data_IF_638710703735
#
_entry.id   IF_638710703735
#
_cell.length_a   1.000
_cell.length_b   1.000
_cell.length_c   1.000
_cell.angle_alpha   90.00
_cell.angle_beta   90.00
_cell.angle_gamma   90.00
#
_symmetry.space_group_name_H-M   'P 1'
#
loop_
_entity.id
_entity.type
_entity.pdbx_description
1 polymer ?
#
# COMPACT_ATOMS: atom_id res chain seq x y z
N UNK A 1 13.04 23.70 14.23
CA UNK A 1 12.54 22.56 14.17
C UNK A 1 13.06 21.83 14.91
N UNK A 2 12.05 20.91 15.02
CA UNK A 2 12.36 19.36 15.85
C UNK A 2 12.80 18.34 15.48
N UNK A 3 13.89 17.95 15.52
CA UNK A 3 14.60 16.97 14.49
C UNK A 3 13.45 15.33 15.38
N UNK A 4 13.80 14.62 14.58
CA UNK A 4 13.11 13.68 14.36
C UNK A 4 14.07 12.36 14.70
N UNK A 5 13.92 11.69 15.80
CA UNK A 5 15.18 10.56 16.19
C UNK A 5 14.14 9.40 16.43
N UNK A 6 15.29 8.50 15.96
CA UNK A 6 14.63 7.34 16.07
C UNK A 6 14.15 6.12 17.13
N UNK A 7 14.04 6.86 18.53
CA UNK A 7 13.84 6.29 19.63
C UNK A 7 12.05 6.70 19.71
N UNK A 8 11.96 7.63 19.12
CA UNK A 8 10.59 8.18 19.29
C UNK A 8 9.45 7.36 18.81
N UNK A 9 9.17 6.83 20.15
CA UNK A 9 8.22 5.45 20.15
C UNK A 9 6.72 6.22 19.22
N UNK A 10 6.12 7.20 19.18
CA UNK A 10 5.09 7.45 18.46
C UNK A 10 5.38 7.59 16.85
N UNK A 11 6.17 7.71 16.46
CA UNK A 11 6.90 7.41 15.39
C UNK A 11 7.20 6.17 14.41
N UNK A 12 8.06 5.54 15.60
CA UNK A 12 8.16 4.24 14.85
C UNK A 12 8.85 3.22 15.95
N UNK A 13 7.65 3.19 16.87
CA UNK A 13 7.36 2.17 17.82
C UNK A 13 6.59 0.86 17.13
N UNK A 14 5.94 1.07 16.38
CA UNK A 14 5.30 -0.17 15.08
C UNK A 14 6.20 -0.75 14.09
N UNK A 15 7.83 0.41 13.47
CA UNK A 15 8.08 0.30 12.08
C UNK A 15 9.20 -1.15 12.57
N UNK A 16 8.62 -1.81 11.42
CA UNK A 16 9.99 -3.19 11.75
C UNK A 16 9.94 -3.30 9.67
N UNK A 17 11.12 -3.78 9.79
CA UNK A 17 11.35 -4.28 8.32
C UNK A 17 12.93 -5.53 8.21
N UNK A 18 12.96 -6.04 7.42
CA UNK A 18 14.41 -6.88 7.42
C UNK A 18 15.54 -6.30 6.86
N UNK A 19 16.20 -6.28 8.10
CA UNK A 19 18.05 -5.83 8.06
C UNK A 19 17.87 -4.85 9.30
N UNK A 20 16.89 -4.72 10.28
CA UNK A 20 16.48 -3.10 10.83
C UNK A 20 17.76 -2.96 11.60
N UNK A 21 17.78 -4.28 12.86
CA UNK A 21 19.15 -4.56 14.20
C UNK A 21 19.97 -4.46 13.25
N UNK A 22 20.88 -4.96 11.87
CA UNK A 22 22.24 -4.93 11.35
C UNK A 22 22.02 -3.56 10.14
N UNK A 23 21.56 -2.19 10.51
CA UNK A 23 22.02 -0.88 10.18
C UNK A 23 23.44 -0.79 10.05
N UNK A 24 24.19 -0.22 9.17
CA UNK A 24 25.38 0.34 9.66
C UNK A 24 24.95 1.31 8.58
N UNK A 25 26.42 2.49 8.33
CA UNK A 25 26.07 4.04 8.12
C UNK A 25 26.45 3.95 6.38
N UNK A 26 27.31 1.79 5.61
CA UNK A 26 27.32 2.01 4.54
C UNK A 26 26.18 1.05 3.91
N UNK A 27 24.85 0.61 4.56
CA UNK A 27 23.91 -0.40 4.33
C UNK A 27 23.13 0.18 3.25
N UNK A 28 22.51 -0.68 2.69
CA UNK A 28 22.24 -0.76 0.90
C UNK A 28 20.69 -1.40 1.29
N UNK A 29 19.55 -0.62 1.82
CA UNK A 29 18.14 -1.22 2.31
C UNK A 29 17.19 -1.49 0.89
N UNK A 30 16.64 -2.72 0.81
CA UNK A 30 15.84 -2.74 0.23
C UNK A 30 14.34 -2.66 0.65
N UNK A 31 13.27 -2.39 0.48
CA UNK A 31 12.06 -2.48 1.09
C UNK A 31 11.14 -2.53 0.09
N UNK A 32 10.29 -3.75 0.37
CA UNK A 32 10.00 -4.38 -1.01
C UNK A 32 8.24 -3.38 -0.66
N UNK A 33 7.35 -3.39 -1.87
CA UNK A 33 6.25 -2.52 -1.17
C UNK A 33 5.10 -3.37 -1.79
N UNK A 34 4.22 -3.54 -0.93
CA UNK A 34 2.65 -4.43 -1.35
C UNK A 34 2.48 -3.70 -1.89
N UNK A 35 1.76 -4.21 -3.10
CA UNK A 35 1.34 -4.19 -4.36
C UNK A 35 -0.52 -4.83 -4.38
N UNK A 36 -0.64 -5.34 -3.73
CA UNK A 36 -2.44 -5.58 -3.22
C UNK A 36 -3.58 -4.52 -3.46
N UNK A 37 -2.86 -3.26 -2.95
CA UNK A 37 -3.74 -2.14 -3.11
C UNK A 37 -3.38 -1.15 -4.31
N UNK A 38 -2.53 -1.88 -5.43
CA UNK A 38 -2.34 -0.94 -6.87
C UNK A 38 -3.60 -0.48 -7.28
N UNK A 39 -3.41 0.56 -7.63
CA UNK A 39 -4.82 0.96 -8.40
C UNK A 39 -4.69 0.34 -9.94
N UNK A 40 -5.85 0.05 -10.62
CA UNK A 40 -6.43 -0.42 -11.76
C UNK A 40 -6.95 0.78 -12.40
N UNK A 41 -6.94 0.54 -14.14
CA UNK A 41 -7.83 1.64 -14.75
C UNK A 41 -9.34 1.13 -14.20
N UNK A 42 -9.76 2.49 -14.22
CA UNK A 42 -10.86 2.55 -13.70
C UNK A 42 -12.33 1.28 -14.19
N UNK A 43 -12.22 1.15 -15.79
CA UNK A 43 -12.80 -0.19 -16.03
C UNK A 43 -12.97 -1.16 -15.40
N UNK A 44 -11.50 -1.35 -15.16
CA UNK A 44 -11.16 -2.66 -14.75
C UNK A 44 -11.75 -2.65 -13.01
N UNK A 45 -11.23 -1.64 -12.47
CA UNK A 45 -11.83 -1.18 -10.99
C UNK A 45 -13.23 -1.54 -10.33
N UNK A 46 -14.19 -1.23 -11.33
CA UNK A 46 -15.40 -1.21 -11.55
C UNK A 46 -16.07 -3.23 -11.91
N UNK A 47 -14.77 -3.43 -12.91
CA UNK A 47 -15.57 -5.22 -13.14
C UNK A 47 -14.82 -5.74 -11.56
N UNK A 48 -13.99 -5.50 -11.32
CA UNK A 48 -12.74 -5.98 -9.74
C UNK A 48 -14.39 -5.62 -8.67
N UNK A 49 -15.16 -4.52 -8.62
CA UNK A 49 -15.99 -4.01 -7.75
C UNK A 49 -17.54 -5.23 -7.79
N UNK A 50 -17.60 -5.00 -8.89
CA UNK A 50 -19.29 -5.69 -9.52
C UNK A 50 -19.14 -7.05 -9.16
N UNK A 51 -18.48 -7.81 -9.92
CA UNK A 51 -18.37 -9.16 -10.06
C UNK A 51 -18.41 -9.97 -8.69
N UNK A 52 -17.21 -9.98 -7.78
CA UNK A 52 -17.32 -10.25 -6.85
C UNK A 52 -18.59 -10.02 -6.09
N UNK A 53 -19.25 -8.79 -6.00
CA UNK A 53 -19.94 -8.58 -5.26
C UNK A 53 -21.49 -8.94 -5.81
N UNK A 54 -21.91 -8.98 -6.96
CA UNK A 54 -23.05 -9.83 -7.65
C UNK A 54 -22.67 -11.20 -7.40
N UNK A 55 -21.58 -11.79 -7.05
CA UNK A 55 -21.08 -13.45 -6.81
C UNK A 55 -21.79 -13.61 -5.35
N UNK A 56 -21.20 -12.34 -4.40
CA UNK A 56 -21.84 -12.66 -3.25
C UNK A 56 -23.09 -12.69 -2.77
N UNK A 57 -24.35 -11.59 -3.80
CA UNK A 57 -25.22 -11.75 -3.48
C UNK A 57 -26.47 -12.31 -4.07
N UNK A 58 -25.72 -12.99 -5.04
CA UNK A 58 -26.96 -14.25 -5.92
C UNK A 58 -27.45 -15.58 -4.97
N UNK A 59 -26.72 -15.92 -4.07
CA UNK A 59 -27.32 -17.40 -3.34
C UNK A 59 -28.58 -16.75 -2.51
N UNK A 60 -28.42 -15.56 -2.49
CA UNK A 60 -29.73 -14.91 -1.50
C UNK A 60 -31.00 -14.36 -2.39
N UNK A 61 -30.07 -14.01 -3.41
CA UNK A 61 -31.60 -13.94 -4.39
C UNK A 61 -32.36 -14.93 -4.91
N UNK A 62 -31.22 -15.76 -5.39
CA UNK A 62 -31.55 -17.46 -6.25
C UNK A 62 -31.25 -18.52 -5.79
N UNK A 63 -31.86 -18.51 -4.60
CA UNK A 63 -30.95 -19.95 -4.04
C UNK A 63 -31.32 -21.27 -4.90
N UNK A 64 -32.12 -21.38 -5.15
CA UNK A 64 -32.87 -22.29 -5.97
C UNK A 64 -31.69 -22.95 -7.28
N UNK A 65 -31.19 -22.07 -7.93
CA UNK A 65 -30.60 -21.76 -9.27
C UNK A 65 -29.64 -22.75 -9.37
N UNK A 66 -28.83 -23.29 -7.72
CA UNK A 66 -27.82 -24.21 -7.63
C UNK A 66 -27.49 -24.75 -6.14
N UNK A 67 -27.31 -26.04 -6.10
CA UNK A 67 -27.06 -26.91 -4.80
C UNK A 67 -25.99 -25.97 -4.43
N UNK A 68 -26.24 -25.84 -2.73
CA UNK A 68 -25.51 -25.02 -1.52
C UNK A 68 -23.78 -25.65 -2.14
N UNK A 69 -23.67 -26.37 -2.16
CA UNK A 69 -22.27 -26.84 -2.42
C UNK A 69 -21.52 -25.97 -3.89
N UNK A 70 -22.15 -26.20 -4.69
CA UNK A 70 -22.33 -25.52 -6.15
C UNK A 70 -21.62 -24.10 -5.91
N UNK A 71 -22.58 -23.56 -4.92
CA UNK A 71 -21.97 -22.46 -4.91
C UNK A 71 -21.37 -21.72 -4.12
N UNK A 72 -21.02 -22.77 -3.17
CA UNK A 72 -20.09 -22.55 -1.83
C UNK A 72 -18.25 -22.61 -3.17
N UNK A 73 -18.33 -23.70 -3.80
CA UNK A 73 -17.22 -24.07 -4.71
C UNK A 73 -17.20 -22.46 -5.61
N UNK A 74 -17.89 -22.48 -6.01
CA UNK A 74 -18.07 -21.25 -7.26
C UNK A 74 -17.51 -19.85 -6.21
N UNK A 75 -17.92 -19.63 -4.92
CA UNK A 75 -17.53 -18.51 -4.19
C UNK A 75 -15.82 -18.57 -4.03
N UNK A 76 -15.55 -19.80 -3.25
CA UNK A 76 -14.39 -20.06 -3.28
C UNK A 76 -13.11 -20.04 -4.99
N UNK A 77 -13.80 -20.34 -5.95
CA UNK A 77 -13.09 -20.38 -7.14
C UNK A 77 -13.02 -19.01 -7.63
N UNK A 78 -14.23 -18.07 -7.32
CA UNK A 78 -14.07 -16.61 -7.40
C UNK A 78 -13.27 -15.98 -6.62
N UNK A 79 -12.69 -16.04 -5.38
CA UNK A 79 -11.79 -15.44 -4.77
C UNK A 79 -10.62 -15.80 -4.96
N UNK A 80 -10.21 -16.94 -5.72
CA UNK A 80 -8.60 -17.30 -6.00
C UNK A 80 -8.61 -16.74 -7.53
N UNK A 81 -9.48 -16.73 -8.17
CA UNK A 81 -9.66 -16.07 -9.47
C UNK A 81 -9.62 -14.86 -9.55
N UNK A 82 -10.43 -14.08 -8.72
CA UNK A 82 -10.30 -12.74 -8.05
C UNK A 82 -8.50 -11.91 -7.90
N UNK A 83 -8.06 -12.59 -6.90
CA UNK A 83 -6.77 -12.80 -6.61
C UNK A 83 -5.97 -12.98 -7.98
N UNK A 84 -5.83 -13.78 -8.74
CA UNK A 84 -5.10 -14.46 -9.38
C UNK A 84 -4.99 -12.82 -10.42
N UNK A 85 -6.35 -12.96 -11.20
CA UNK A 85 -6.53 -12.02 -12.43
C UNK A 85 -5.71 -10.42 -11.77
N UNK A 86 -6.55 -10.03 -10.66
CA UNK A 86 -6.08 -8.63 -9.93
C UNK A 86 -4.21 -8.61 -9.88
N UNK A 87 -3.73 -10.09 -9.55
CA UNK A 87 -2.19 -9.67 -9.73
C UNK A 87 -1.32 -9.79 -11.16
N UNK A 88 -2.45 -10.44 -11.85
CA UNK A 88 -1.73 -10.54 -13.21
C UNK A 88 -2.27 -9.07 -14.10
N UNK A 89 -3.43 -8.40 -13.66
CA UNK A 89 -3.53 -7.06 -14.36
C UNK A 89 -2.53 -6.03 -13.28
N UNK A 90 -2.22 -6.26 -12.16
CA UNK A 90 -0.93 -5.16 -11.92
C UNK A 90 0.17 -5.61 -12.20
N UNK A 91 0.59 -7.08 -12.49
CA UNK A 91 1.75 -6.86 -12.80
C UNK A 91 2.43 -6.30 -14.54
N UNK A 92 1.15 -6.38 -15.21
CA UNK A 92 0.98 -6.24 -17.11
C UNK A 92 1.13 -4.68 -16.45
N UNK A 93 0.53 -3.78 -16.00
CA UNK A 93 0.38 -2.50 -15.45
C UNK A 93 1.31 -1.73 -15.13
N UNK A 94 2.04 -2.72 -13.70
CA UNK A 94 3.09 -1.86 -13.01
C UNK A 94 4.47 -2.51 -13.54
N UNK A 95 4.55 -3.50 -14.04
CA UNK A 95 6.01 -4.24 -14.38
C UNK A 95 6.05 -5.16 -13.33
N UNK A 96 6.81 -6.34 -13.12
CA UNK A 96 6.94 -7.16 -12.24
C UNK A 96 6.98 -6.88 -10.65
N UNK A 97 6.55 -7.25 -10.19
CA UNK A 97 7.20 -7.69 -8.25
C UNK A 97 8.56 -7.31 -7.88
N UNK A 98 9.24 -8.05 -8.66
CA UNK A 98 10.54 -8.09 -8.37
C UNK A 98 11.42 -7.10 -8.55
N UNK A 99 10.97 -6.30 -9.27
CA UNK A 99 11.31 -5.09 -10.10
C UNK A 99 11.14 -3.54 -8.63
N UNK A 100 9.76 -3.89 -8.20
CA UNK A 100 9.06 -3.31 -7.28
C UNK A 100 9.85 -3.05 -5.96
N UNK A 101 11.29 -2.42 -5.77
CA UNK A 101 11.66 -2.09 -4.41
C UNK A 101 12.20 -0.86 -4.41
N UNK A 102 11.77 -0.24 -3.36
CA UNK A 102 12.38 1.09 -3.28
C UNK A 102 13.82 0.71 -2.26
N UNK A 103 15.11 1.41 -2.31
CA UNK A 103 15.93 1.17 -2.22
C UNK A 103 16.82 2.24 -1.63
N UNK A 104 17.53 2.40 -0.31
CA UNK A 104 17.62 3.52 0.14
C UNK A 104 19.14 3.18 1.03
N UNK A 105 19.99 3.76 0.75
CA UNK A 105 21.39 4.64 1.43
C UNK A 105 21.66 5.87 1.95
N UNK A 106 23.09 5.97 2.42
CA UNK A 106 23.54 7.05 2.48
C UNK A 106 23.53 8.50 1.51
N UNK A 107 23.27 7.81 0.40
CA UNK A 107 23.98 8.28 -1.01
C UNK A 107 22.72 8.82 -1.28
N UNK A 108 21.69 8.12 -1.90
CA UNK A 108 21.46 7.79 -2.73
C UNK A 108 19.48 7.21 -2.30
N UNK A 109 18.34 8.00 -2.94
CA UNK A 109 17.01 7.11 -3.20
C UNK A 109 16.62 6.69 -4.01
N UNK A 110 16.25 5.23 -4.33
CA UNK A 110 15.62 4.52 -5.76
C UNK A 110 14.75 3.98 -5.37
N UNK A 111 13.75 4.31 -5.93
CA UNK A 111 12.25 4.48 -6.33
C UNK A 111 11.54 3.55 -7.33
N UNK A 112 10.61 2.65 -7.44
CA UNK A 112 10.38 1.95 -8.67
C UNK A 112 9.31 2.88 -9.54
N UNK A 113 10.43 3.28 -10.77
CA UNK A 113 9.12 3.94 -11.69
C UNK A 113 8.12 3.78 -11.71
N UNK A 114 7.11 4.03 -11.61
CA UNK A 114 5.83 3.54 -11.85
C UNK A 114 4.83 4.35 -12.66
N UNK A 115 3.66 4.43 -12.86
CA UNK A 115 2.31 5.05 -13.06
C UNK A 115 1.87 6.00 -12.09
N UNK A 116 2.06 5.47 -10.61
CA UNK A 116 1.95 6.13 -9.03
C UNK A 116 2.66 7.47 -9.08
N UNK A 117 3.83 7.36 -9.93
CA UNK A 117 4.00 8.88 -9.76
C UNK A 117 4.58 9.52 -10.82
N UNK A 118 4.02 9.23 -11.63
CA UNK A 118 3.97 10.13 -12.62
C UNK A 118 5.32 10.08 -13.87
N UNK A 119 6.24 9.01 -13.89
CA UNK A 119 7.02 9.24 -14.39
C UNK A 119 6.79 8.04 -15.67
N UNK A 120 7.95 7.42 -16.63
CA UNK A 120 7.53 6.43 -17.28
C UNK A 120 8.59 5.37 -16.75
N UNK A 121 8.29 4.15 -17.45
CA UNK A 121 9.10 2.82 -17.01
C UNK A 121 10.40 3.17 -16.12
N UNK A 122 10.40 2.37 -15.60
CA UNK A 122 12.26 2.17 -15.38
C UNK A 122 12.37 2.85 -13.48
N UNK A 123 13.14 2.22 -12.97
CA UNK A 123 13.64 2.77 -11.49
C UNK A 123 14.14 4.14 -11.73
N UNK A 124 13.79 5.11 -10.58
CA UNK A 124 13.73 6.78 -10.27
C UNK A 124 15.22 6.51 -9.28
N UNK A 125 16.36 6.84 -9.62
CA UNK A 125 17.61 6.87 -9.17
C UNK A 125 17.50 8.69 -8.87
N UNK A 126 17.64 8.88 -7.19
CA UNK A 126 18.15 10.45 -6.87
C UNK A 126 19.28 10.33 -6.52
N UNK A 127 19.97 10.93 -6.31
CA UNK A 127 21.16 11.14 -5.09
C UNK A 127 20.63 12.00 -4.09
N UNK A 128 21.30 12.20 -3.01
CA UNK A 128 20.40 12.84 -1.77
C UNK A 128 21.50 14.25 -1.81
N UNK A 129 22.13 14.59 -2.89
CA UNK A 129 22.40 15.58 -3.31
C UNK A 129 21.58 16.75 -4.03
N UNK A 130 20.90 15.57 -5.02
CA UNK A 130 19.79 16.38 -5.93
C UNK A 130 18.44 16.42 -5.08
N UNK A 131 17.88 15.69 -3.37
CA UNK A 131 17.01 16.30 -3.12
C UNK A 131 17.63 17.66 -1.95
N UNK A 132 16.44 18.56 -1.99
CA UNK A 132 16.61 19.59 -1.47
C UNK A 132 15.60 19.52 0.05
N UNK A 133 14.45 18.93 0.13
CA UNK A 133 13.79 18.47 1.46
C UNK A 133 12.71 17.53 0.99
N UNK A 134 12.22 16.37 1.88
CA UNK A 134 11.23 15.53 2.18
C UNK A 134 10.34 15.95 2.87
N UNK A 135 9.36 16.33 2.56
CA UNK A 135 7.63 16.69 3.24
C UNK A 135 7.08 15.24 3.91
N UNK A 136 7.29 15.56 5.31
CA UNK A 136 6.52 14.29 5.50
C UNK A 136 5.22 14.49 6.00
N UNK A 137 3.82 14.10 5.29
CA UNK A 137 2.67 14.31 5.52
C UNK A 137 2.08 13.25 6.22
N UNK A 138 1.31 13.61 7.80
CA UNK A 138 1.58 12.95 8.64
C UNK A 138 -0.05 13.40 9.36
N UNK A 139 -0.67 12.54 10.22
CA UNK A 139 -1.97 12.76 10.98
C UNK A 139 -1.69 12.12 12.57
N UNK A 140 -1.70 12.64 13.33
CA UNK A 140 -2.32 12.00 14.76
C UNK A 140 -3.14 11.16 15.10
N UNK A 141 -2.29 9.81 15.38
CA UNK A 141 -3.62 8.93 15.90
C UNK A 141 -3.89 8.45 16.82
N UNK A 142 -4.53 8.91 18.14
CA UNK A 142 -4.64 8.55 19.30
C UNK A 142 -5.97 7.12 19.63
N UNK A 143 -4.81 6.20 20.43
CA UNK A 143 -5.86 5.48 20.62
C UNK A 143 -5.16 4.82 22.21
N UNK A 144 -5.93 5.10 23.09
CA UNK A 144 -5.61 4.33 24.55
C UNK A 144 -4.77 5.21 25.10
N UNK A 145 -5.09 6.37 25.44
CA UNK A 145 -3.80 7.02 25.91
C UNK A 145 -2.56 7.11 24.93
N UNK A 146 -1.90 6.19 24.36
CA UNK A 146 -0.73 6.15 23.26
C UNK A 146 -1.36 7.24 21.76
N UNK A 147 -0.47 8.37 21.80
CA UNK A 147 -0.14 8.92 20.13
C UNK A 147 0.30 8.71 19.30
N UNK A 148 0.47 7.92 18.37
CA UNK A 148 0.75 7.28 17.43
C UNK A 148 1.04 8.34 16.12
N UNK A 149 1.78 8.59 15.24
CA UNK A 149 1.65 9.59 14.19
C UNK A 149 1.40 8.52 13.14
N UNK A 150 0.62 8.94 11.89
CA UNK A 150 0.28 7.96 10.61
C UNK A 150 0.62 8.29 9.58
N UNK A 151 1.73 8.04 9.00
CA UNK A 151 2.39 8.51 7.68
C UNK A 151 1.40 8.00 6.50
N UNK A 152 1.19 9.71 5.64
CA UNK A 152 -0.21 9.58 4.53
C UNK A 152 1.11 9.68 3.84
N UNK A 153 1.74 10.44 3.29
CA UNK A 153 2.35 10.72 2.28
C UNK A 153 4.06 11.21 2.09
N UNK A 154 4.97 11.19 1.29
CA UNK A 154 5.96 11.17 1.38
C UNK A 154 6.06 12.06 0.27
N UNK A 155 6.70 13.82 0.60
CA UNK A 155 6.78 14.76 -0.56
C UNK A 155 8.35 14.75 -1.07
N UNK A 156 9.13 14.34 -2.10
CA UNK A 156 10.56 14.38 -2.15
C UNK A 156 10.62 15.54 -2.80
N UNK A 157 11.64 16.80 -2.40
CA UNK A 157 11.27 17.68 -3.31
C UNK A 157 12.83 17.95 -4.01
N UNK A 158 13.30 17.83 -5.51
CA UNK A 158 14.46 17.83 -5.94
C UNK A 158 14.79 19.49 -6.00
N UNK A 159 16.17 19.64 -6.32
CA UNK A 159 16.61 20.47 -6.59
C UNK A 159 16.01 21.48 -8.03
N UNK A 160 15.57 20.62 -8.71
CA UNK A 160 15.47 20.69 -9.78
C UNK A 160 13.65 21.97 -10.07
N UNK A 161 13.16 21.53 -8.61
CA UNK A 161 11.82 21.42 -8.44
C UNK A 161 10.99 21.19 -8.70
N UNK A 162 11.63 20.01 -9.36
CA UNK A 162 10.27 18.75 -9.47
C UNK A 162 9.73 18.02 -7.81
N UNK A 163 8.75 17.62 -8.09
CA UNK A 163 8.57 16.89 -6.72
C UNK A 163 7.73 15.78 -6.80
N UNK A 164 7.91 14.68 -5.99
CA UNK A 164 7.32 13.11 -6.30
C UNK A 164 7.01 13.00 -5.28
N UNK A 165 5.47 12.44 -4.84
CA UNK A 165 4.39 12.06 -4.07
C UNK A 165 4.56 10.52 -4.04
N UNK A 166 5.25 10.08 -2.64
CA UNK A 166 4.58 8.73 -2.34
C UNK A 166 3.70 8.36 -1.54
N UNK A 167 2.74 8.09 -1.92
CA UNK A 167 1.43 7.71 -1.16
C UNK A 167 1.57 6.23 -0.06
N UNK A 168 1.00 6.49 0.77
CA UNK A 168 1.42 5.17 1.86
C UNK A 168 0.68 3.74 1.57
N UNK A 169 -0.56 4.21 0.62
CA UNK A 169 -1.05 2.91 0.43
C UNK A 169 -0.51 1.95 -0.75
N UNK A 170 0.43 2.79 -1.10
CA UNK A 170 1.36 2.42 -2.64
C UNK A 170 3.10 1.71 -2.15
N UNK A 171 3.45 2.41 -0.86
CA UNK A 171 4.90 2.32 -0.50
C UNK A 171 4.99 1.92 0.77
N UNK A 172 6.13 1.70 0.73
CA UNK A 172 6.60 1.28 2.63
C UNK A 172 7.00 2.31 3.00
N UNK A 173 6.11 3.94 3.30
CA UNK A 173 6.70 4.88 3.73
C UNK A 173 7.06 4.77 5.33
N UNK A 174 6.07 4.06 6.07
CA UNK A 174 6.82 4.48 7.78
C UNK A 174 8.10 3.50 8.04
N UNK A 175 8.85 2.49 7.48
CA UNK A 175 9.85 2.01 6.84
C UNK A 175 10.70 2.77 6.22
N UNK A 176 10.53 3.50 5.18
CA UNK A 176 11.23 4.64 4.57
C UNK A 176 11.59 5.92 5.47
N UNK A 177 10.67 6.44 5.79
CA UNK A 177 10.61 7.41 6.88
C UNK A 177 11.64 6.82 8.11
N UNK A 178 11.86 5.81 8.18
CA UNK A 178 12.69 5.28 9.34
C UNK A 178 14.37 4.83 9.08
N UNK A 179 14.51 5.04 7.73
CA UNK A 179 15.74 4.77 7.04
C UNK A 179 15.85 6.29 6.38
N UNK A 180 15.05 7.02 6.14
CA UNK A 180 15.55 8.88 5.78
C UNK A 180 15.97 9.46 7.11
N UNK A 181 15.44 8.87 8.23
CA UNK A 181 16.18 9.52 9.43
C UNK A 181 17.37 8.98 9.72
N UNK A 182 17.39 7.94 9.56
CA UNK A 182 18.68 6.83 9.99
C UNK A 182 19.95 7.47 8.99
N UNK A 183 19.26 7.98 8.44
CA UNK A 183 20.50 8.30 7.15
C UNK A 183 20.57 9.85 6.77
N UNK A 184 19.94 10.63 7.72
CA UNK A 184 19.71 11.97 8.22
C UNK A 184 19.84 13.20 6.79
N UNK A 185 18.51 12.29 5.82
CA UNK A 185 18.22 13.22 4.62
C UNK A 185 17.19 14.50 5.60
N UNK A 186 17.31 15.47 4.39
CA UNK A 186 16.31 16.20 4.72
C UNK A 186 15.23 16.59 4.94
N UNK A 187 14.49 16.17 6.28
CA UNK A 187 13.07 15.98 6.79
C UNK A 187 12.22 17.42 6.82
N UNK A 188 11.13 17.32 6.39
CA UNK A 188 9.98 18.32 7.16
C UNK A 188 8.73 17.96 7.73
N UNK A 189 8.09 18.00 8.57
CA UNK A 189 7.19 18.04 9.00
C UNK A 189 5.37 18.63 8.60
N UNK A 190 4.95 17.87 8.17
CA UNK A 190 3.24 18.90 7.50
C UNK A 190 2.42 17.82 7.99
N UNK A 191 1.95 18.83 9.23
CA UNK A 191 0.64 17.96 9.71
C UNK A 191 -0.70 18.46 8.64
N UNK A 192 -1.35 17.08 8.02
CA UNK A 192 -1.87 16.71 7.67
C UNK A 192 -2.92 15.90 7.28
N UNK A 193 -4.39 16.10 7.52
CA UNK A 193 -5.67 14.97 7.40
C UNK A 193 -5.85 14.18 6.07
N UNK A 194 -5.79 12.92 6.48
CA UNK A 194 -6.15 11.44 5.80
C UNK A 194 -6.91 12.35 4.64
N UNK A 195 -6.69 12.64 3.06
CA UNK A 195 -7.82 12.44 2.43
C UNK A 195 -8.97 11.48 2.57
N UNK A 196 -10.46 11.77 2.54
CA UNK A 196 -11.37 10.98 2.74
C UNK A 196 -11.10 9.93 1.30
N UNK A 197 -10.53 10.87 -0.05
CA UNK A 197 -10.59 9.85 -1.71
C UNK A 197 -9.45 8.55 -1.15
N UNK A 198 -8.31 8.48 0.05
CA UNK A 198 -7.64 7.26 0.00
C UNK A 198 -8.81 6.53 0.86
N UNK A 199 -9.19 6.69 2.01
CA UNK A 199 -10.04 5.97 2.59
C UNK A 199 -11.46 5.18 1.69
N UNK A 200 -12.07 5.74 1.30
CA UNK A 200 -12.74 5.80 0.01
C UNK A 200 -12.42 4.98 -1.01
N UNK A 201 -11.26 4.91 -1.24
CA UNK A 201 -10.79 4.04 -2.40
C UNK A 201 -9.87 2.43 -2.07
N UNK A 202 -9.97 2.89 -0.33
CA UNK A 202 -9.09 1.36 -0.06
C UNK A 202 -10.83 0.47 0.50
N UNK A 203 -11.64 1.39 1.20
CA UNK A 203 -12.78 0.40 0.69
C UNK A 203 -13.42 -0.09 -0.53
N UNK A 204 -13.31 0.40 -1.48
CA UNK A 204 -13.90 0.07 -2.94
C UNK A 204 -12.87 -0.73 -2.98
N UNK A 205 -11.22 -1.14 -2.87
CA UNK A 205 -10.88 -1.78 -3.32
C UNK A 205 -10.73 -3.16 -2.59
N UNK A 206 -11.08 -2.98 -1.32
CA UNK A 206 -10.86 -4.14 -0.41
C UNK A 206 -12.52 -4.89 -0.09
N UNK A 207 -13.51 -4.08 0.03
CA UNK A 207 -14.90 -4.36 0.07
C UNK A 207 -15.78 -5.78 -0.77
N UNK A 208 -15.48 -5.51 -1.86
CA UNK A 208 -16.14 -6.78 -2.53
C UNK A 208 -15.43 -8.01 -2.14
N UNK A 209 -14.32 -8.09 -2.04
CA UNK A 209 -13.78 -9.32 -1.74
C UNK A 209 -13.87 -9.78 -0.23
N UNK A 210 -14.06 -8.92 0.82
CA UNK A 210 -14.39 -8.78 2.15
C UNK A 210 -15.92 -9.71 1.93
N UNK A 211 -16.79 -8.81 1.27
CA UNK A 211 -18.54 -9.31 1.09
C UNK A 211 -18.13 -10.86 0.60
N UNK A 212 -17.69 -10.85 -0.81
CA UNK A 212 -17.82 -12.14 -1.23
C UNK A 212 -16.94 -13.36 0.00
N UNK A 213 -15.90 -13.13 0.84
CA UNK A 213 -15.88 -13.98 1.95
C UNK A 213 -16.58 -13.99 3.00
N UNK A 214 -17.43 -13.21 3.20
CA UNK A 214 -18.18 -13.42 4.47
C UNK A 214 -19.15 -14.20 3.71
N UNK A 215 -20.03 -13.89 2.95
CA UNK A 215 -20.80 -14.65 2.45
C UNK A 215 -20.28 -15.99 2.24
N UNK A 216 -19.26 -16.21 1.53
CA UNK A 216 -18.33 -17.96 1.70
C UNK A 216 -18.40 -18.50 2.82
N UNK A 217 -18.53 -17.71 3.77
CA UNK A 217 -18.18 -18.63 5.55
C UNK A 217 -19.39 -18.35 5.48
N UNK A 218 -20.66 -18.04 5.63
CA UNK A 218 -21.89 -17.60 5.76
C UNK A 218 -22.28 -19.30 5.05
N UNK A 219 -22.03 -19.73 3.88
CA UNK A 219 -22.84 -20.35 2.93
C UNK A 219 -22.20 -21.75 3.93
N UNK A 220 -20.48 -21.85 4.16
CA UNK A 220 -20.11 -22.90 4.79
C UNK A 220 -20.72 -23.21 6.05
N UNK A 221 -21.20 -22.60 6.79
CA UNK A 221 -21.80 -22.33 8.49
C UNK A 221 -23.02 -22.79 8.41
N UNK A 222 -23.97 -22.15 7.02
CA UNK A 222 -24.97 -22.49 6.97
C UNK A 222 -25.39 -24.32 6.76
N UNK A 223 -24.97 -24.39 6.12
CA UNK A 223 -24.88 -26.15 5.08
C UNK A 223 -23.75 -27.37 5.54
N UNK A 224 -23.14 -26.78 6.56
CA UNK A 224 -21.69 -27.61 6.37
C UNK A 224 -21.56 -27.85 8.45
N UNK A 225 -22.35 -27.23 8.74
CA UNK A 225 -21.88 -27.12 10.44
C UNK A 225 -23.11 -26.93 11.17
#
# INVERSE_FOLDING_TARGET
MEKLTLDDTPWFGTTDFKGKNQLTSDSDVRLKSSRLLYPLPLPLEILFFIGPLTLAILPFINPSLMLPEAWLMLNIGAIISYLLLKKLFINSIYGLAKNHVCQINAERVCIPGSRLIDTKAGPLEMQRRDIKEIGVRYWPSTRDLRTTYDVSELVIMLQSGKSICLKSLYFPIKPLLFLLVYFDYPITLQKRRHSLAIVARSLFVAFPLVALMAVTGLLFKEYFL
#
